data_IF_174032740923
#
_entry.id   IF_174032740923
#
_cell.length_a   1.000
_cell.length_b   1.000
_cell.length_c   1.000
_cell.angle_alpha   90.00
_cell.angle_beta   90.00
_cell.angle_gamma   90.00
#
_symmetry.space_group_name_H-M   'P 1'
#
loop_
_entity.id
_entity.type
_entity.pdbx_description
1 polymer ?
#
# COMPACT_ATOMS: atom_id res chain seq x y z
N UNK A 1 6.15 -18.25 -24.59
CA UNK A 1 7.18 -18.03 -23.83
C UNK A 1 6.28 -17.20 -22.97
N UNK A 2 7.32 -17.55 -21.25
CA UNK A 2 6.79 -17.26 -20.17
C UNK A 2 6.77 -15.82 -19.73
N UNK A 3 5.95 -15.03 -19.95
CA UNK A 3 5.55 -13.74 -19.36
C UNK A 3 6.63 -14.21 -18.22
N UNK A 4 7.80 -12.93 -17.59
CA UNK A 4 8.69 -13.41 -16.44
C UNK A 4 7.45 -12.95 -15.61
N UNK A 5 6.86 -13.68 -14.68
CA UNK A 5 5.56 -12.99 -13.76
C UNK A 5 5.86 -12.38 -12.79
N UNK A 6 7.00 -11.63 -12.47
CA UNK A 6 7.80 -10.80 -11.24
C UNK A 6 8.18 -9.63 -12.44
N UNK A 7 7.85 -8.61 -11.80
CA UNK A 7 8.11 -7.04 -12.15
C UNK A 7 9.61 -6.84 -11.36
N UNK A 8 11.03 -6.48 -12.03
CA UNK A 8 11.47 -5.94 -11.56
C UNK A 8 12.08 -4.71 -10.59
N UNK A 9 12.68 -4.89 -10.01
CA UNK A 9 12.92 -3.23 -8.69
C UNK A 9 12.62 -2.39 -9.16
N UNK A 10 13.10 -2.14 -10.91
CA UNK A 10 13.25 -0.86 -11.94
C UNK A 10 11.85 -0.80 -12.21
N UNK A 11 11.04 -1.77 -12.75
CA UNK A 11 10.08 -2.17 -13.39
C UNK A 11 8.48 -1.47 -12.24
N UNK A 12 9.14 -1.98 -10.97
CA UNK A 12 8.30 -1.95 -9.61
C UNK A 12 7.89 -0.22 -9.60
N UNK A 13 9.57 0.12 -9.31
CA UNK A 13 9.56 2.12 -9.37
C UNK A 13 9.30 2.55 -10.21
N UNK A 14 9.23 1.95 -11.68
CA UNK A 14 8.77 2.71 -13.25
C UNK A 14 7.05 2.82 -12.92
N UNK A 15 6.42 2.27 -12.35
CA UNK A 15 4.78 1.69 -11.85
C UNK A 15 4.37 2.33 -10.57
N UNK A 16 5.60 2.47 -9.72
CA UNK A 16 5.06 3.08 -8.47
C UNK A 16 4.49 4.85 -8.76
N UNK A 17 6.14 5.11 -9.95
CA UNK A 17 5.86 6.88 -10.21
C UNK A 17 4.80 6.77 -11.17
N UNK A 18 4.18 6.17 -12.35
CA UNK A 18 3.40 6.28 -13.03
C UNK A 18 1.60 6.42 -12.40
N UNK A 19 2.02 5.79 -10.93
CA UNK A 19 0.58 5.34 -9.88
C UNK A 19 0.31 7.12 -9.70
N UNK A 20 1.74 7.18 -9.03
CA UNK A 20 1.79 8.38 -7.95
C UNK A 20 1.46 9.60 -8.95
N UNK A 21 1.88 9.98 -10.35
CA UNK A 21 1.73 10.70 -11.25
C UNK A 21 -0.38 10.83 -11.30
N UNK A 22 -0.45 9.62 -11.64
CA UNK A 22 -1.90 9.24 -12.27
C UNK A 22 -3.08 9.16 -11.06
N UNK A 23 -2.53 9.11 -10.05
CA UNK A 23 -3.67 9.88 -8.42
C UNK A 23 -3.19 11.36 -8.16
N UNK A 24 -2.43 12.06 -8.67
CA UNK A 24 -2.32 13.46 -8.99
C UNK A 24 -1.30 14.26 -7.76
N UNK A 25 -0.26 13.14 -7.58
CA UNK A 25 1.08 13.88 -6.93
C UNK A 25 1.85 14.55 -7.95
N UNK A 26 2.31 15.47 -8.22
CA UNK A 26 3.37 16.41 -9.00
C UNK A 26 4.24 15.48 -8.94
N UNK A 27 5.30 14.85 -10.30
CA UNK A 27 6.58 14.37 -10.13
C UNK A 27 7.76 15.06 -9.26
N UNK A 28 7.35 15.92 -8.28
CA UNK A 28 8.49 16.59 -7.47
C UNK A 28 8.24 16.34 -6.59
N UNK A 29 6.71 15.76 -5.77
CA UNK A 29 6.23 15.25 -4.87
C UNK A 29 7.04 14.14 -4.29
N UNK A 30 7.71 13.98 -2.89
CA UNK A 30 8.38 12.45 -2.44
C UNK A 30 7.54 11.76 -2.29
N UNK A 31 8.40 10.80 -2.61
CA UNK A 31 7.40 9.34 -2.47
C UNK A 31 8.28 8.58 -1.04
N UNK A 32 7.75 8.54 -0.05
CA UNK A 32 8.51 8.07 1.24
C UNK A 32 8.83 6.68 1.61
N UNK A 33 9.42 5.91 1.55
CA UNK A 33 9.54 4.37 2.63
C UNK A 33 9.14 4.66 3.66
N UNK A 34 8.13 3.54 3.85
CA UNK A 34 7.25 3.32 5.13
C UNK A 34 7.89 2.04 5.35
N UNK A 35 8.17 1.45 6.89
CA UNK A 35 8.21 0.15 7.23
C UNK A 35 6.75 -0.45 7.94
N UNK A 36 6.19 -1.29 7.26
CA UNK A 36 5.22 -1.94 8.20
C UNK A 36 5.54 -3.07 8.72
N UNK A 37 6.57 -3.46 9.60
CA UNK A 37 7.07 -4.88 10.44
C UNK A 37 8.35 -5.62 8.96
N UNK A 38 8.26 -6.18 8.41
CA UNK A 38 9.15 -6.60 7.35
C UNK A 38 9.25 -5.89 6.13
N UNK A 39 7.97 -5.07 6.06
CA UNK A 39 7.41 -5.08 4.38
C UNK A 39 7.52 -3.37 4.41
N UNK A 40 7.85 -3.21 3.17
CA UNK A 40 8.33 -1.79 2.69
C UNK A 40 7.05 -1.00 1.96
N UNK A 41 6.72 -0.56 2.15
CA UNK A 41 5.19 0.48 1.51
C UNK A 41 6.10 1.42 0.99
N UNK A 42 5.08 2.20 0.47
CA UNK A 42 5.47 3.57 -0.44
C UNK A 42 4.51 4.99 0.13
N UNK A 43 4.57 5.61 0.78
CA UNK A 43 3.85 7.00 1.04
C UNK A 43 4.05 8.15 -0.24
N UNK A 44 3.02 8.90 -0.82
CA UNK A 44 3.10 9.49 -1.40
C UNK A 44 1.51 10.68 -1.14
N UNK A 45 1.92 11.33 -0.32
CA UNK A 45 0.90 12.46 0.11
C UNK A 45 0.33 11.62 1.31
N UNK A 46 -1.01 11.49 0.83
CA UNK A 46 -2.00 10.27 1.97
C UNK A 46 -2.62 8.91 0.86
N UNK A 47 -1.60 8.69 0.14
CA UNK A 47 -1.84 7.35 -0.55
C UNK A 47 -0.55 6.26 0.14
N UNK A 48 -1.00 5.40 0.11
CA UNK A 48 0.28 4.22 0.66
C UNK A 48 -0.09 3.16 -0.53
N UNK A 49 1.50 3.25 -0.85
CA UNK A 49 0.94 2.02 -1.97
C UNK A 49 2.39 0.80 -1.59
N UNK A 50 1.29 -0.56 -1.56
CA UNK A 50 1.85 -1.59 -1.31
C UNK A 50 1.92 -2.37 -3.11
N UNK A 51 3.78 -1.74 -3.18
CA UNK A 51 4.50 -2.60 -4.69
C UNK A 51 5.23 -3.96 -4.36
N UNK A 52 5.52 -4.52 -3.29
CA UNK A 52 6.27 -5.26 -3.30
C UNK A 52 5.51 -6.14 -2.88
N UNK A 53 5.99 -7.98 -3.26
CA UNK A 53 5.36 -9.24 -2.81
C UNK A 53 5.79 -9.30 -1.25
N UNK A 54 5.25 -10.43 -0.85
CA UNK A 54 5.37 -11.15 0.40
C UNK A 54 4.89 -9.73 1.49
N UNK A 55 3.40 -9.33 1.71
CA UNK A 55 3.17 -8.90 2.62
C UNK A 55 2.40 -9.63 3.43
N UNK A 56 2.44 -10.20 4.74
CA UNK A 56 2.28 -11.09 5.73
C UNK A 56 0.97 -10.46 6.78
N UNK A 57 0.28 -11.05 7.31
CA UNK A 57 -0.38 -10.61 8.55
C UNK A 57 0.22 -10.29 9.60
N UNK A 58 1.16 -10.59 9.57
CA UNK A 58 2.22 -9.64 10.52
C UNK A 58 2.58 -8.12 10.40
N UNK A 59 2.64 -8.24 8.87
CA UNK A 59 3.20 -6.51 8.19
C UNK A 59 1.51 -5.40 8.44
N UNK A 60 0.43 -6.45 8.10
CA UNK A 60 -0.75 -5.96 8.32
C UNK A 60 -1.18 -5.57 9.97
N UNK A 61 -0.90 -6.48 10.40
CA UNK A 61 -0.68 -5.77 12.09
C UNK A 61 0.26 -4.55 12.39
N UNK A 62 1.30 -4.71 12.11
CA UNK A 62 2.39 -3.54 12.04
C UNK A 62 1.56 -2.13 11.30
N UNK A 63 0.65 -2.79 9.89
CA UNK A 63 0.23 -0.94 9.63
C UNK A 63 -0.95 -0.46 10.50
N UNK A 64 -1.87 -1.57 11.35
CA UNK A 64 -3.19 -1.12 11.63
C UNK A 64 -2.59 -0.96 13.29
N UNK A 65 -1.35 -1.13 13.75
CA UNK A 65 -0.75 -0.35 14.72
C UNK A 65 0.02 1.08 14.43
N UNK A 66 0.70 1.38 13.26
CA UNK A 66 1.13 2.45 13.04
C UNK A 66 0.11 3.64 12.72
N UNK A 67 -1.22 3.23 12.67
CA UNK A 67 -2.19 4.23 12.45
C UNK A 67 -2.97 4.41 13.72
N UNK A 68 -2.52 3.71 14.25
CA UNK A 68 -2.95 4.12 16.05
C UNK A 68 -1.48 4.40 16.91
N UNK A 69 -0.50 4.51 16.70
CA UNK A 69 0.55 4.80 17.39
C UNK A 69 0.93 6.17 16.41
N UNK A 70 1.12 6.26 15.51
CA UNK A 70 2.08 7.76 14.68
C UNK A 70 0.98 8.91 14.31
N UNK A 71 0.46 9.53 14.70
CA UNK A 71 -0.37 10.63 14.45
C UNK A 71 0.45 11.07 13.01
N UNK A 72 1.44 11.43 12.00
CA UNK A 72 1.61 11.49 11.01
C UNK A 72 1.86 10.76 10.24
N UNK A 73 1.50 9.67 10.44
CA UNK A 73 1.23 8.27 9.77
C UNK A 73 -0.32 7.98 9.42
N UNK A 74 -1.30 8.97 8.36
CA UNK A 74 -2.34 9.18 8.37
C UNK A 74 -2.44 9.46 6.60
N UNK A 75 -2.77 7.98 5.95
CA UNK A 75 -3.07 7.70 4.73
C UNK A 75 -4.66 7.74 5.08
N UNK A 76 -5.20 8.33 3.99
CA UNK A 76 -6.84 7.68 3.06
C UNK A 76 -7.06 7.08 2.49
N UNK A 77 -6.31 5.96 1.35
CA UNK A 77 -5.97 5.32 0.38
C UNK A 77 -5.07 4.62 0.73
N UNK A 78 -5.26 3.02 0.45
CA UNK A 78 -4.01 2.20 0.25
C UNK A 78 -4.49 1.75 -1.01
N UNK A 79 -3.24 1.78 -1.79
CA UNK A 79 -3.30 0.97 -2.81
C UNK A 79 -2.23 0.05 -3.03
N UNK A 80 -3.09 -1.24 -3.59
CA UNK A 80 -2.17 -2.70 -3.74
C UNK A 80 -2.18 -3.35 -4.89
N UNK A 81 -0.50 -3.35 -5.46
CA UNK A 81 -0.54 -4.13 -6.73
C UNK A 81 -1.16 -5.69 -6.34
N UNK A 82 -2.24 -5.37 -7.18
CA UNK A 82 -3.19 -7.17 -6.91
C UNK A 82 -2.21 -8.11 -7.26
N UNK A 83 -1.06 -7.98 -8.50
CA UNK A 83 -0.28 -8.72 -8.79
C UNK A 83 0.68 -9.56 -8.37
N UNK A 84 0.96 -9.03 -7.05
CA UNK A 84 1.81 -8.84 -6.03
C UNK A 84 1.61 -9.58 -4.72
N UNK A 85 0.28 -9.98 -4.93
CA UNK A 85 -0.58 -9.83 -3.40
C UNK A 85 -1.36 -11.28 -3.20
N UNK A 86 -1.60 -11.98 -2.76
CA UNK A 86 -2.43 -13.25 -2.93
C UNK A 86 -3.99 -12.59 -2.78
N UNK A 87 -4.64 -13.14 -3.36
CA UNK A 87 -6.49 -12.62 -3.34
C UNK A 87 -6.96 -13.15 -1.72
N UNK A 88 -6.47 -13.77 -1.08
CA UNK A 88 -6.69 -13.90 0.57
C UNK A 88 -6.30 -13.07 1.51
N UNK A 89 -4.70 -12.55 1.10
CA UNK A 89 -4.51 -11.25 1.76
C UNK A 89 -4.69 -9.66 1.36
N UNK A 90 -5.27 -10.15 0.13
CA UNK A 90 -5.90 -8.64 -0.46
C UNK A 90 -7.28 -8.78 0.58
N UNK A 91 -8.18 -9.65 0.48
CA UNK A 91 -9.35 -9.69 1.61
C UNK A 91 -9.00 -9.41 2.64
N UNK A 92 -8.34 -9.75 3.31
CA UNK A 92 -7.62 -9.64 4.76
C UNK A 92 -7.61 -8.22 4.85
N UNK A 93 -6.72 -7.85 4.11
CA UNK A 93 -6.69 -6.46 4.39
C UNK A 93 -7.70 -5.85 4.55
N UNK A 94 -8.38 -6.02 3.23
CA UNK A 94 -9.97 -4.71 2.72
C UNK A 94 -10.51 -4.97 4.21
N UNK A 95 -10.75 -6.30 4.57
CA UNK A 95 -11.18 -6.50 6.26
C UNK A 95 -10.77 -5.98 7.24
N UNK A 96 -9.46 -5.60 7.36
CA UNK A 96 -9.08 -5.20 8.63
C UNK A 96 -9.31 -3.51 8.32
N UNK A 97 -8.80 -2.93 7.46
CA UNK A 97 -9.17 -1.38 6.65
C UNK A 97 -10.31 -1.34 7.11
N UNK A 98 -11.66 -1.61 6.41
CA UNK A 98 -12.85 -1.41 6.89
C UNK A 98 -12.69 -1.49 7.99
N UNK A 99 -12.70 -2.86 8.94
CA UNK A 99 -13.17 -2.76 10.41
C UNK A 99 -12.27 -1.39 11.27
N UNK A 100 -11.21 -1.50 10.66
CA UNK A 100 -10.31 0.10 11.85
C UNK A 100 -11.32 1.06 10.97
N UNK A 101 -11.79 1.83 9.94
CA UNK A 101 -12.26 3.18 9.36
C UNK A 101 -13.85 3.09 10.27
N UNK A 102 -14.10 1.68 10.44
CA UNK A 102 -15.70 1.64 10.87
C UNK A 102 -15.36 2.33 12.64
N UNK A 103 -14.86 2.18 13.19
CA UNK A 103 -13.79 1.65 14.77
C UNK A 103 -13.50 3.39 14.89
N UNK A 104 -12.73 3.57 14.15
CA UNK A 104 -11.85 5.16 14.17
C UNK A 104 -12.91 6.32 13.66
N UNK A 105 -14.14 5.91 13.13
CA UNK A 105 -14.85 7.10 12.39
C UNK A 105 -13.83 7.80 11.31
N UNK A 106 -12.84 7.08 10.19
CA UNK A 106 -11.73 8.01 9.24
C UNK A 106 -12.26 7.53 8.31
N UNK A 107 -11.54 8.17 7.16
CA UNK A 107 -12.27 7.95 5.75
C UNK A 107 -10.84 7.35 5.28
N UNK A 108 -10.58 5.62 5.60
CA UNK A 108 -9.70 4.90 4.70
C UNK A 108 -10.08 3.83 4.03
N UNK A 109 -9.22 3.83 2.87
CA UNK A 109 -10.18 2.89 1.64
C UNK A 109 -9.24 1.88 0.69
N UNK A 110 -9.03 0.60 0.62
CA UNK A 110 -8.27 -0.15 -0.29
C UNK A 110 -9.21 0.06 -1.89
N UNK A 111 -7.67 0.25 -2.88
CA UNK A 111 -7.68 0.10 -4.11
C UNK A 111 -6.97 -1.09 -4.32
N UNK A 112 -7.47 -1.99 -5.28
CA UNK A 112 -6.34 -3.00 -6.27
C UNK A 112 -6.61 -2.78 -7.46
N UNK A 113 -5.07 -2.68 -8.13
CA UNK A 113 -4.70 -2.41 -9.52
C UNK A 113 -3.93 -3.37 -10.10
N UNK A 114 -4.36 -3.70 -10.98
CA UNK A 114 -3.34 -4.68 -12.14
C UNK A 114 -2.78 -4.15 -13.04
#
# INVERSE_FOLDING_TARGET
>A
MPLNDELSEEQLQTLLTTWTLYDGAALTTPVEPVRLGDYTAYLCEKRLYLMNAGFTSADLLAFIRKLDDDADFNPNRVIVFGSNMASAMQHELDQAVRGYTNKKEIELNVVIRV
#
